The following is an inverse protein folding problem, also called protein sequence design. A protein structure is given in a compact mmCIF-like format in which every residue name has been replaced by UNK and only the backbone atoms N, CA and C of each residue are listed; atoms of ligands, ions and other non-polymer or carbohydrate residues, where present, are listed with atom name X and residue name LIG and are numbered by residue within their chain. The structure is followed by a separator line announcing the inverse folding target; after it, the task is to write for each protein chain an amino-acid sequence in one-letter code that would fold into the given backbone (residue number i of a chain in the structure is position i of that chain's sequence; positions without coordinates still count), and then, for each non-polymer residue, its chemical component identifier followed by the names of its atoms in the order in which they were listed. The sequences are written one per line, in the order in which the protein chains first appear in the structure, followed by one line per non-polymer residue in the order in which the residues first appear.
data_IF_377193709834
#
_entry.id   IF_377193709834
#
_cell.length_a   1.000
_cell.length_b   1.000
_cell.length_c   1.000
_cell.angle_alpha   90.00
_cell.angle_beta   90.00
_cell.angle_gamma   90.00
#
_symmetry.space_group_name_H-M   'P 1'
#
loop_
_entity.id
_entity.type
_entity.pdbx_description
1 polymer ?
#
# COMPACT_ATOMS: atom_id res chain seq x y z
N UNK A 1 41.61 4.82 15.17
CA UNK A 1 40.21 5.55 14.43
C UNK A 1 40.85 6.61 13.57
N UNK A 2 42.25 6.96 13.47
CA UNK A 2 42.61 7.99 12.62
C UNK A 2 42.89 7.33 10.84
N UNK A 3 43.22 6.39 11.18
CA UNK A 3 43.83 5.45 9.85
C UNK A 3 43.01 4.65 8.92
N UNK A 4 41.71 4.88 9.17
CA UNK A 4 40.51 4.43 8.27
C UNK A 4 40.34 5.27 7.21
N UNK A 5 40.59 4.84 5.89
CA UNK A 5 40.12 5.43 4.31
C UNK A 5 38.87 5.86 4.77
N UNK A 6 37.85 7.10 4.53
CA UNK A 6 37.25 7.51 4.76
C UNK A 6 36.39 7.23 3.39
N UNK A 7 35.47 6.54 3.23
CA UNK A 7 34.71 5.49 2.41
C UNK A 7 34.05 6.89 1.19
N UNK A 8 34.92 6.96 0.03
CA UNK A 8 34.55 7.56 -1.18
C UNK A 8 33.45 7.60 -1.97
N UNK A 9 32.37 7.57 -1.48
CA UNK A 9 30.99 7.19 -2.31
C UNK A 9 31.18 8.15 -3.64
N UNK A 10 31.22 7.48 -4.67
CA UNK A 10 31.39 8.50 -5.88
C UNK A 10 29.43 8.24 -6.26
N UNK A 11 29.08 9.07 -5.97
CA UNK A 11 27.68 9.49 -6.62
C UNK A 11 27.49 9.09 -8.38
N UNK A 12 26.39 8.75 -8.59
CA UNK A 12 26.20 8.90 -10.07
C UNK A 12 26.46 9.82 -10.83
N UNK A 13 27.33 10.29 -11.67
CA UNK A 13 27.79 11.42 -12.49
C UNK A 13 26.02 11.99 -12.90
N UNK A 14 25.82 13.06 -12.41
CA UNK A 14 24.15 14.19 -13.06
C UNK A 14 24.82 14.77 -14.14
N UNK A 15 24.61 13.80 -15.02
CA UNK A 15 24.18 14.83 -16.51
C UNK A 15 22.86 15.52 -16.63
N UNK A 16 22.40 16.36 -17.24
CA UNK A 16 21.47 17.27 -17.38
C UNK A 16 20.37 16.56 -18.05
N UNK A 17 19.29 15.75 -17.61
CA UNK A 17 18.49 15.14 -18.19
C UNK A 17 17.40 15.03 -17.03
N UNK A 18 16.18 15.69 -18.35
CA UNK A 18 14.67 15.86 -17.44
C UNK A 18 14.63 15.23 -16.28
N UNK A 19 13.90 15.97 -15.50
CA UNK A 19 13.31 15.67 -13.99
C UNK A 19 12.25 14.23 -14.36
N UNK A 20 13.06 12.86 -14.16
CA UNK A 20 12.33 12.11 -13.77
C UNK A 20 13.03 11.12 -13.06
N UNK A 21 13.01 10.72 -11.53
CA UNK A 21 13.56 10.40 -10.61
C UNK A 21 13.80 8.69 -10.71
N UNK A 22 14.38 8.35 -11.77
CA UNK A 22 13.75 6.55 -12.01
C UNK A 22 15.29 5.88 -11.83
N UNK A 23 15.66 5.56 -10.57
CA UNK A 23 16.76 5.02 -9.96
C UNK A 23 17.09 3.79 -9.39
N UNK A 24 15.69 2.94 -9.19
CA UNK A 24 15.48 1.69 -8.35
C UNK A 24 15.09 0.30 -9.54
N UNK A 25 15.79 -0.22 -9.54
CA UNK A 25 15.15 -1.71 -10.30
C UNK A 25 13.95 -2.09 -10.27
N UNK A 26 13.16 -1.39 -9.27
CA UNK A 26 11.66 -1.42 -8.76
C UNK A 26 10.44 -1.00 -10.17
N UNK A 27 11.54 0.14 -10.86
CA UNK A 27 10.47 0.65 -12.23
C UNK A 27 10.60 -0.27 -13.31
N UNK A 28 11.25 -1.39 -13.24
CA UNK A 28 11.41 -2.31 -14.09
C UNK A 28 10.50 -3.44 -14.39
N UNK A 29 9.80 -3.35 -12.65
CA UNK A 29 9.02 -4.58 -12.72
C UNK A 29 6.76 -3.66 -13.21
N UNK A 30 7.05 -3.84 -14.76
CA UNK A 30 5.99 -3.57 -15.40
C UNK A 30 4.67 -4.89 -15.28
N UNK A 31 4.79 -5.49 -14.09
CA UNK A 31 3.82 -6.43 -13.80
C UNK A 31 3.56 -6.30 -12.14
N UNK A 32 1.84 -6.45 -12.29
CA UNK A 32 0.97 -6.10 -11.02
C UNK A 32 0.67 -7.43 -10.32
N UNK A 33 0.80 -7.64 -9.25
CA UNK A 33 -0.01 -9.05 -8.46
C UNK A 33 -1.43 -9.44 -8.98
N UNK A 34 -2.18 -10.08 -9.39
CA UNK A 34 -3.37 -10.58 -9.17
C UNK A 34 -3.88 -10.37 -7.80
N UNK A 35 -5.01 -9.08 -7.39
CA UNK A 35 -5.15 -9.09 -5.84
C UNK A 35 -6.28 -10.34 -5.59
N UNK A 36 -6.69 -11.71 -6.00
CA UNK A 36 -7.25 -12.66 -5.65
C UNK A 36 -5.98 -13.86 -5.51
N UNK A 37 -5.69 -13.87 -6.22
CA UNK A 37 -4.32 -15.17 -6.22
C UNK A 37 -2.73 -14.71 -6.36
N UNK A 38 -2.60 -13.62 -6.05
CA UNK A 38 -1.03 -12.99 -5.86
C UNK A 38 0.29 -13.63 -7.19
N UNK A 39 -0.89 -14.11 -8.29
CA UNK A 39 0.14 -14.08 -9.43
C UNK A 39 0.53 -13.71 -10.50
N UNK A 40 1.68 -13.09 -10.48
CA UNK A 40 2.09 -12.02 -11.60
C UNK A 40 1.72 -11.95 -12.92
N UNK A 41 0.85 -10.61 -13.39
CA UNK A 41 -0.03 -10.51 -14.11
C UNK A 41 0.02 -9.18 -14.80
N UNK A 42 -0.08 -8.99 -16.00
CA UNK A 42 0.11 -7.47 -16.47
C UNK A 42 -0.98 -6.90 -16.44
N UNK A 43 -2.47 -7.43 -16.40
CA UNK A 43 -3.51 -7.38 -16.80
C UNK A 43 -4.41 -7.30 -15.01
N UNK A 44 -5.11 -6.46 -14.60
CA UNK A 44 -5.79 -6.22 -13.23
C UNK A 44 -6.12 -7.32 -12.36
N UNK A 45 -6.80 -8.58 -12.94
CA UNK A 45 -7.01 -9.48 -12.55
C UNK A 45 -6.70 -10.41 -13.66
N UNK A 46 -6.06 -11.60 -13.22
CA UNK A 46 -5.61 -12.86 -13.82
C UNK A 46 -6.34 -13.51 -14.62
N UNK A 47 -6.25 -13.84 -15.95
CA UNK A 47 -6.97 -14.73 -16.93
C UNK A 47 -7.53 -15.87 -16.11
N UNK A 48 -7.33 -16.35 -15.18
CA UNK A 48 -7.89 -17.67 -14.48
C UNK A 48 -8.84 -16.81 -13.61
N UNK A 49 -8.41 -15.93 -12.34
CA UNK A 49 -9.62 -15.37 -11.87
C UNK A 49 -10.79 -14.66 -12.62
N UNK A 50 -10.36 -14.08 -13.84
CA UNK A 50 -11.78 -13.33 -14.45
C UNK A 50 -12.81 -14.78 -15.10
N UNK A 51 -12.36 -15.71 -14.94
CA UNK A 51 -13.28 -16.60 -15.38
C UNK A 51 -14.74 -17.09 -14.32
N UNK A 52 -14.29 -16.49 -13.16
CA UNK A 52 -15.75 -16.49 -12.28
C UNK A 52 -15.38 -15.14 -11.12
N UNK A 53 -16.16 -14.52 -12.11
CA UNK A 53 -16.54 -12.54 -11.14
C UNK A 53 -16.86 -12.78 -10.45
N UNK A 54 -17.94 -13.58 -9.90
CA UNK A 54 -18.73 -13.38 -8.72
C UNK A 54 -17.57 -14.03 -7.17
N UNK A 55 -16.90 -15.00 -7.83
CA UNK A 55 -15.62 -15.34 -6.74
C UNK A 55 -14.66 -13.73 -6.60
N UNK A 56 -14.47 -13.39 -7.52
CA UNK A 56 -13.66 -12.25 -7.62
C UNK A 56 -14.07 -11.24 -6.98
N UNK A 57 -15.57 -11.17 -7.01
CA UNK A 57 -16.39 -9.82 -6.54
C UNK A 57 -16.52 -9.64 -4.98
N UNK A 58 -16.40 -10.97 -5.14
CA UNK A 58 -16.80 -11.30 -3.22
C UNK A 58 -15.30 -11.53 -2.63
N UNK A 59 -14.10 -11.90 -3.19
CA UNK A 59 -12.67 -12.08 -2.55
C UNK A 59 -12.51 -10.26 -2.52
N UNK A 60 -12.84 -9.72 -3.61
CA UNK A 60 -12.33 -7.91 -3.45
C UNK A 60 -12.66 -7.27 -2.59
N UNK A 61 -13.86 -7.23 -2.55
CA UNK A 61 -15.10 -6.88 -1.37
C UNK A 61 -14.47 -6.83 0.31
N UNK A 62 -14.63 -8.69 0.31
CA UNK A 62 -14.24 -8.83 1.69
C UNK A 62 -12.97 -8.78 2.24
N UNK A 63 -11.76 -8.41 1.13
CA UNK A 63 -10.81 -7.71 2.07
C UNK A 63 -10.82 -6.10 1.89
N UNK A 64 -11.32 -5.92 1.01
CA UNK A 64 -11.74 -4.05 1.16
C UNK A 64 -12.22 -4.07 2.92
N UNK A 65 -13.25 -4.53 2.71
CA UNK A 65 -13.91 -5.15 4.35
C UNK A 65 -13.13 -5.18 5.64
N UNK A 66 -12.16 -5.95 4.96
CA UNK A 66 -11.43 -6.55 6.40
C UNK A 66 -9.93 -4.75 6.63
N UNK A 67 -9.67 -5.02 5.59
CA UNK A 67 -9.32 -3.46 5.40
C UNK A 67 -9.38 -2.40 6.18
N UNK A 68 -10.87 -2.11 6.06
CA UNK A 68 -11.45 -0.82 6.60
C UNK A 68 -11.97 -1.42 8.09
N UNK A 69 -12.60 -2.86 8.30
CA UNK A 69 -12.99 -3.12 9.82
C UNK A 69 -11.07 -3.23 10.63
N UNK A 70 -9.97 -2.86 10.43
CA UNK A 70 -8.88 -3.34 10.81
C UNK A 70 -8.07 -1.92 11.63
N UNK A 71 -8.76 -1.10 10.24
CA UNK A 71 -8.38 0.63 9.95
C UNK A 71 -9.14 0.95 11.36
N UNK A 72 -10.83 0.86 11.71
CA UNK A 72 -11.54 1.09 12.20
C UNK A 72 -11.11 0.86 13.88
N UNK A 73 -11.01 -0.38 13.86
CA UNK A 73 -10.40 -1.28 15.23
C UNK A 73 -9.30 -0.53 15.73
N UNK A 74 -8.57 0.11 15.17
CA UNK A 74 -6.75 0.72 15.57
C UNK A 74 -7.22 2.04 15.80
N UNK A 75 -8.42 2.67 15.06
CA UNK A 75 -8.71 4.33 15.57
C UNK A 75 -9.48 4.24 16.43
N UNK A 76 -9.87 3.29 17.06
CA UNK A 76 -11.11 3.07 18.11
C UNK A 76 -9.86 2.95 19.67
N UNK A 77 -8.97 2.14 18.72
CA UNK A 77 -7.55 1.84 20.18
C UNK A 77 -7.06 3.19 20.63
N UNK A 78 -6.86 4.46 19.23
CA UNK A 78 -5.96 5.27 19.20
C UNK A 78 -6.99 6.60 20.30
N UNK A 79 -8.18 5.87 19.94
CA UNK A 79 -8.65 7.54 20.55
C UNK A 79 -9.79 7.25 21.66
N UNK A 80 -9.19 5.70 21.99
CA UNK A 80 -9.16 5.75 24.06
C UNK A 80 -8.23 5.72 24.51
N UNK A 81 -7.05 5.34 24.15
CA UNK A 81 -5.32 6.20 24.65
C UNK A 81 -5.39 7.36 24.65
N UNK A 82 -5.92 8.01 23.56
CA UNK A 82 -5.82 9.68 23.59
C UNK A 82 -6.99 10.55 24.80
N UNK A 83 -8.17 9.70 24.68
CA UNK A 83 -8.94 10.32 25.41
C UNK A 83 -9.98 11.28 24.00
N UNK A 84 -9.85 11.39 23.33
CA UNK A 84 -10.02 11.90 21.97
C UNK A 84 -10.91 11.38 20.90
N UNK A 85 -12.50 11.97 20.39
CA UNK A 85 -12.98 10.98 19.50
C UNK A 85 -12.52 11.66 18.05
N UNK A 86 -11.57 12.36 18.15
CA UNK A 86 -11.18 13.62 16.55
C UNK A 86 -11.42 12.55 15.65
N UNK A 87 -11.61 12.40 14.50
CA UNK A 87 -11.36 11.96 13.16
C UNK A 87 -10.38 12.23 13.03
N UNK A 88 -9.37 13.22 13.23
CA UNK A 88 -7.88 14.19 12.45
C UNK A 88 -6.51 12.89 14.05
N UNK A 89 -6.02 11.89 13.38
CA UNK A 89 -5.24 10.70 14.56
C UNK A 89 -4.30 11.55 14.51
N UNK A 90 -4.01 12.79 15.81
CA UNK A 90 -2.11 12.91 15.27
C UNK A 90 -1.29 12.62 16.38
N UNK A 91 -1.51 11.56 17.36
CA UNK A 91 -0.21 10.76 17.88
C UNK A 91 1.08 10.17 16.72
N UNK A 92 2.26 10.77 17.54
CA UNK A 92 3.15 10.58 16.92
C UNK A 92 4.41 10.04 17.84
N UNK A 93 3.56 9.16 18.53
CA UNK A 93 4.57 8.50 19.66
C UNK A 93 5.47 7.11 18.77
N UNK A 94 6.93 7.75 18.94
CA UNK A 94 7.71 6.49 18.35
C UNK A 94 7.75 5.26 19.11
N UNK A 95 7.14 5.23 20.61
CA UNK A 95 7.26 4.26 21.39
C UNK A 95 6.07 3.15 21.26
N UNK A 96 5.24 3.91 20.20
CA UNK A 96 3.93 3.52 20.11
C UNK A 96 3.49 2.63 19.00
N UNK A 97 3.10 1.20 19.29
CA UNK A 97 2.94 0.09 18.37
C UNK A 97 2.09 0.22 17.43
N UNK A 98 0.97 1.08 18.17
CA UNK A 98 -0.77 0.87 17.69
C UNK A 98 -0.78 1.93 16.75
N UNK A 99 0.38 3.65 16.96
CA UNK A 99 0.66 3.85 16.23
C UNK A 99 1.40 3.73 14.09
N UNK A 100 2.24 2.89 14.50
CA UNK A 100 2.65 2.37 13.05
C UNK A 100 2.14 1.38 12.42
N UNK A 101 1.17 0.47 13.42
CA UNK A 101 -0.03 -0.35 12.68
C UNK A 101 -1.20 0.33 12.07
N UNK A 102 -1.76 1.09 12.81
CA UNK A 102 -2.36 2.36 12.30
C UNK A 102 -2.24 2.88 10.75
N UNK A 103 -0.50 3.67 10.98
CA UNK A 103 -0.55 4.26 9.50
C UNK A 103 -0.48 3.24 8.76
N UNK A 104 0.33 1.65 8.70
CA UNK A 104 0.71 0.55 7.87
C UNK A 104 -1.07 0.37 7.19
N UNK A 105 -1.92 0.32 8.24
CA UNK A 105 -3.82 0.28 7.95
C UNK A 105 -4.00 1.47 6.93
N UNK A 106 -3.80 2.65 7.48
CA UNK A 106 -4.37 3.49 6.51
C UNK A 106 -3.81 4.10 5.23
N UNK A 107 -2.43 3.13 5.29
CA UNK A 107 -2.14 2.82 3.79
C UNK A 107 -2.72 1.60 3.21
N UNK A 108 -3.10 0.71 3.77
CA UNK A 108 -4.15 -0.50 2.73
C UNK A 108 -5.05 0.30 2.70
N UNK A 109 -5.93 1.41 2.90
CA UNK A 109 -6.81 1.60 2.63
C UNK A 109 -7.05 2.38 1.42
N UNK A 110 -6.12 3.37 0.91
CA UNK A 110 -5.76 3.35 -0.19
C UNK A 110 -5.38 2.61 -0.99
N UNK A 111 -4.82 1.46 -0.71
CA UNK A 111 -5.55 0.00 -1.49
C UNK A 111 -6.32 -0.11 -1.97
N UNK A 112 -6.97 -0.15 -0.86
CA UNK A 112 -8.76 -0.36 -0.78
C UNK A 112 -9.11 0.52 -1.99
N UNK A 113 -9.17 1.36 -2.06
CA UNK A 113 -9.71 2.30 -3.07
C UNK A 113 -9.36 1.95 -4.50
N UNK A 114 -7.94 1.69 -4.45
CA UNK A 114 -7.76 0.90 -6.01
C UNK A 114 -8.07 -0.02 -6.34
N UNK A 115 -8.79 -1.21 -5.20
CA UNK A 115 -9.55 -2.44 -5.58
C UNK A 115 -11.08 -1.53 -5.86
N UNK A 116 -11.28 -1.17 -5.34
CA UNK A 116 -12.89 -0.30 -5.56
C UNK A 116 -12.89 0.25 -6.82
N UNK A 117 -12.08 0.97 -7.04
CA UNK A 117 -12.07 1.21 -8.58
C UNK A 117 -12.14 0.11 -9.87
N UNK A 118 -10.90 -0.72 -9.72
CA UNK A 118 -10.85 -2.42 -9.99
C UNK A 118 -12.76 -2.84 -10.24
N UNK A 119 -13.05 -3.16 -9.11
CA UNK A 119 -14.53 -3.54 -7.97
C UNK A 119 -15.50 -2.74 -9.97
N UNK A 120 -15.33 -1.71 -9.33
CA UNK A 120 -16.21 -0.70 -10.37
C UNK A 120 -16.20 -0.70 -11.75
N UNK A 121 -14.73 -1.09 -12.17
CA UNK A 121 -14.85 -1.54 -13.83
C UNK A 121 -15.79 -2.65 -14.20
N UNK A 122 -15.80 -3.67 -13.07
CA UNK A 122 -16.20 -4.60 -13.85
C UNK A 122 -17.59 -4.72 -13.17
N UNK A 123 -18.31 -3.95 -12.47
CA UNK A 123 -20.23 -4.04 -12.49
C UNK A 123 -21.01 -2.82 -13.45
N UNK A 124 -19.93 -2.34 -14.42
CA UNK A 124 -20.10 -1.68 -15.60
C UNK A 124 -20.14 -2.02 -16.78
N UNK A 125 -20.37 -3.60 -16.66
CA UNK A 125 -20.99 -4.27 -17.92
C UNK A 125 -22.41 -4.59 -17.81
#
# INVERSE_FOLDING_TARGET
YLDMPKVVRVGPVMGPTVSNKQGTISQFFATNNCPVCDAQTKLLVCEQCCKDPQLVMFMLTSRIQDWEKTYCKLTQVCAACQGTQDCDQTCVSIDCPIMFRRSTAKNDLVRADNLQEILTKYLQF
#
